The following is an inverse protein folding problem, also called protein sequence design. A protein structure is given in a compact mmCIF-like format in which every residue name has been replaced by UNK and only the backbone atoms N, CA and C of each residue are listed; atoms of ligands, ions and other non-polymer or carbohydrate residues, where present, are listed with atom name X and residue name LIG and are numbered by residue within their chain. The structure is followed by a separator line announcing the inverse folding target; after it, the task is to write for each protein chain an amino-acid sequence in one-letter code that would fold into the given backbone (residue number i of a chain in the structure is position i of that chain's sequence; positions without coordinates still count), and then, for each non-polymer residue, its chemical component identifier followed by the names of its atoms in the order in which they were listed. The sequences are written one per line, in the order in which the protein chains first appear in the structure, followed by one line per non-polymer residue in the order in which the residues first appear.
data_IF_984769006295
#
_entry.id   IF_984769006295
#
_cell.length_a   1.000
_cell.length_b   1.000
_cell.length_c   1.000
_cell.angle_alpha   90.00
_cell.angle_beta   90.00
_cell.angle_gamma   90.00
#
_symmetry.space_group_name_H-M   'P 1'
#
loop_
_entity.id
_entity.type
_entity.pdbx_description
1 polymer ?
#
# COMPACT_ATOMS: atom_id res chain seq x y z
N UNK A 1 14.56 37.47 -3.65
CA UNK A 1 15.57 36.42 -4.02
C UNK A 1 16.28 35.88 -2.49
N UNK A 2 16.21 34.60 -2.45
CA UNK A 2 17.21 34.55 -0.88
C UNK A 2 18.42 34.37 -1.72
N UNK A 3 19.42 34.97 -1.03
CA UNK A 3 20.53 35.04 -1.32
C UNK A 3 21.67 33.48 -1.49
N UNK A 4 22.93 33.59 -2.21
CA UNK A 4 23.64 32.14 -1.99
C UNK A 4 23.89 31.04 -1.07
N UNK A 5 24.31 32.69 -0.04
CA UNK A 5 24.63 32.07 1.32
C UNK A 5 23.60 31.36 2.13
N UNK A 6 22.24 31.83 1.60
CA UNK A 6 21.13 31.28 2.53
C UNK A 6 20.75 29.76 1.74
N UNK A 7 20.77 30.11 0.44
CA UNK A 7 20.59 28.50 -0.16
C UNK A 7 21.33 27.56 0.30
N UNK A 8 22.73 27.75 0.59
CA UNK A 8 23.77 26.87 0.85
C UNK A 8 23.51 26.42 2.61
N UNK A 9 22.89 27.07 3.00
CA UNK A 9 22.53 27.26 4.66
C UNK A 9 20.93 25.54 4.35
N UNK A 10 19.93 25.97 3.77
CA UNK A 10 19.10 25.70 3.46
C UNK A 10 19.92 23.79 2.56
N UNK A 11 20.47 23.74 2.25
CA UNK A 11 21.31 22.59 1.30
C UNK A 11 21.92 21.57 2.65
N UNK A 12 22.59 22.51 3.21
CA UNK A 12 23.10 21.79 4.50
C UNK A 12 22.02 20.88 5.20
N UNK A 13 21.13 21.84 6.01
CA UNK A 13 20.35 21.67 6.78
C UNK A 13 19.54 20.58 6.09
N UNK A 14 19.15 20.17 4.46
CA UNK A 14 18.43 19.22 3.90
C UNK A 14 19.15 18.01 3.95
N UNK A 15 20.37 17.99 4.25
CA UNK A 15 21.47 17.00 3.93
C UNK A 15 21.51 16.73 5.51
N UNK A 16 21.17 17.35 6.32
CA UNK A 16 21.57 17.00 7.97
C UNK A 16 20.23 16.21 7.82
N UNK A 17 18.94 16.65 6.98
CA UNK A 17 17.13 15.65 7.64
C UNK A 17 17.40 14.74 6.85
N UNK A 18 17.40 14.81 5.67
CA UNK A 18 16.72 13.82 4.42
C UNK A 18 18.14 13.28 3.72
N UNK A 19 19.41 13.37 4.54
CA UNK A 19 20.49 13.03 3.21
C UNK A 19 20.72 13.89 2.12
N UNK A 20 21.90 14.18 2.12
CA UNK A 20 22.08 14.54 0.66
C UNK A 20 22.22 13.73 -0.88
N UNK A 21 22.06 12.77 -0.66
CA UNK A 21 21.78 11.99 -1.86
C UNK A 21 20.05 11.95 -2.41
N UNK A 22 19.08 12.49 -1.68
CA UNK A 22 17.97 12.66 -1.52
C UNK A 22 17.82 14.01 -2.43
N UNK A 23 18.35 14.85 -2.54
CA UNK A 23 18.49 15.80 -2.90
C UNK A 23 18.44 15.86 -4.39
N UNK A 24 17.71 15.11 -4.84
CA UNK A 24 16.97 15.18 -6.50
C UNK A 24 16.67 16.70 -7.30
N UNK A 25 16.75 16.43 -8.80
CA UNK A 25 16.08 17.84 -9.14
C UNK A 25 15.29 18.19 -9.23
N UNK A 26 13.92 17.60 -8.92
CA UNK A 26 12.76 18.05 -8.23
C UNK A 26 13.06 19.35 -6.58
N UNK A 27 13.91 18.69 -6.09
CA UNK A 27 14.29 19.69 -4.77
C UNK A 27 15.08 20.61 -4.74
N UNK A 28 16.54 20.35 -5.97
CA UNK A 28 17.28 21.37 -6.33
C UNK A 28 16.41 22.60 -6.83
N UNK A 29 15.60 22.18 -7.79
CA UNK A 29 14.38 22.88 -8.64
C UNK A 29 13.96 24.36 -7.34
N UNK A 30 12.89 23.49 -6.65
CA UNK A 30 12.50 23.74 -5.44
C UNK A 30 13.42 24.96 -4.71
N UNK A 31 14.44 24.95 -4.40
CA UNK A 31 15.89 25.41 -3.92
C UNK A 31 15.98 26.19 -4.33
N UNK A 32 15.83 26.10 -5.67
CA UNK A 32 16.36 27.47 -6.69
C UNK A 32 15.34 28.76 -6.97
N UNK A 33 13.83 28.20 -6.91
CA UNK A 33 12.99 28.92 -7.17
C UNK A 33 12.33 29.40 -6.35
N UNK A 34 12.19 28.84 -5.19
CA UNK A 34 10.98 29.20 -4.25
C UNK A 34 12.16 28.45 -2.89
N UNK A 35 12.71 29.09 -2.21
CA UNK A 35 13.15 28.79 -0.81
C UNK A 35 12.84 29.20 0.19
N UNK A 36 11.63 29.68 0.20
CA UNK A 36 10.80 29.75 1.37
C UNK A 36 9.48 28.34 1.26
N UNK A 37 8.97 27.95 0.31
CA UNK A 37 8.28 26.67 0.33
C UNK A 37 9.53 25.43 0.19
N UNK A 38 10.61 25.34 -0.33
CA UNK A 38 11.83 24.45 -0.30
C UNK A 38 11.82 24.35 1.83
N UNK A 39 12.02 25.71 2.04
CA UNK A 39 12.15 24.97 3.59
C UNK A 39 10.99 24.45 3.97
N UNK A 40 10.29 25.11 4.40
CA UNK A 40 8.54 24.41 4.65
C UNK A 40 8.46 22.73 4.08
N UNK A 41 8.74 22.50 3.05
CA UNK A 41 8.29 20.97 2.45
C UNK A 41 9.23 20.21 3.29
N UNK A 42 10.36 20.69 3.29
CA UNK A 42 11.87 20.21 4.21
C UNK A 42 11.24 20.01 5.26
N UNK A 43 10.83 20.45 5.98
CA UNK A 43 10.10 20.86 7.36
C UNK A 43 9.23 19.74 7.66
N UNK A 44 8.06 19.70 6.66
CA UNK A 44 7.43 18.78 6.83
C UNK A 44 7.81 17.53 6.68
N UNK A 45 8.82 17.19 5.63
CA UNK A 45 9.03 15.97 5.21
C UNK A 45 10.45 15.10 6.20
N UNK A 46 10.50 15.84 7.18
CA UNK A 46 11.49 15.71 8.21
C UNK A 46 10.96 15.30 8.91
N UNK A 47 9.89 15.44 9.42
CA UNK A 47 9.22 15.20 10.89
C UNK A 47 9.40 13.42 11.06
N UNK A 48 8.68 13.18 9.86
CA UNK A 48 9.04 11.29 10.46
C UNK A 48 10.42 10.86 10.97
N UNK A 49 11.11 11.64 9.73
CA UNK A 49 12.38 11.25 9.88
C UNK A 49 13.27 11.73 11.13
N UNK A 50 12.81 12.59 11.89
CA UNK A 50 13.14 13.26 13.20
C UNK A 50 12.93 12.38 14.35
N UNK A 51 11.54 11.97 13.92
CA UNK A 51 10.67 11.42 15.20
C UNK A 51 11.33 9.75 15.58
N UNK A 52 11.46 9.13 14.20
CA UNK A 52 12.36 8.13 14.11
C UNK A 52 11.16 6.71 14.73
N UNK A 53 9.99 6.97 14.57
CA UNK A 53 9.35 5.69 15.20
C UNK A 53 9.18 4.61 14.31
N UNK A 54 9.82 4.57 13.30
CA UNK A 54 9.47 3.72 12.03
C UNK A 54 11.00 3.38 11.96
N UNK A 55 11.94 2.39 11.57
CA UNK A 55 13.28 2.34 10.80
C UNK A 55 13.50 2.84 9.56
N UNK A 56 14.52 3.58 9.23
CA UNK A 56 14.79 4.08 8.16
C UNK A 56 14.63 3.31 6.65
N UNK A 57 14.59 2.16 6.74
CA UNK A 57 14.19 1.04 5.77
C UNK A 57 12.76 0.73 5.93
N UNK A 58 12.03 0.87 7.13
CA UNK A 58 10.70 0.69 7.41
C UNK A 58 9.85 1.53 6.93
N UNK A 59 10.68 3.24 6.65
CA UNK A 59 10.15 4.60 6.40
C UNK A 59 10.57 4.28 4.28
N UNK A 60 11.38 3.88 4.06
CA UNK A 60 12.00 3.85 2.84
C UNK A 60 10.43 2.85 1.71
N UNK A 61 10.46 1.27 2.55
CA UNK A 61 9.16 0.74 2.45
C UNK A 61 8.09 1.00 1.55
N UNK A 62 7.71 1.75 3.41
CA UNK A 62 6.08 2.55 3.12
C UNK A 62 6.35 3.17 2.26
N UNK A 63 7.31 4.64 1.79
CA UNK A 63 6.96 5.44 0.67
C UNK A 63 7.20 4.94 -0.62
N UNK A 64 7.91 3.60 -0.90
CA UNK A 64 7.87 2.97 -1.99
C UNK A 64 6.41 1.99 -2.01
N UNK A 65 5.73 1.83 -1.09
CA UNK A 65 4.40 1.24 -1.15
C UNK A 65 3.41 2.41 -1.74
N UNK A 66 3.40 3.35 -1.33
CA UNK A 66 2.43 4.89 -2.34
C UNK A 66 3.33 5.00 -3.33
N UNK A 67 4.66 5.58 -3.80
CA UNK A 67 4.80 5.03 -5.24
C UNK A 67 4.34 4.05 -6.33
N UNK A 68 4.46 3.10 -6.06
CA UNK A 68 4.12 2.16 -6.84
C UNK A 68 2.80 1.64 -6.37
N UNK A 69 1.79 2.35 -5.99
CA UNK A 69 0.39 1.97 -6.03
C UNK A 69 -0.30 2.37 -7.69
N UNK A 70 -1.09 1.37 -7.94
CA UNK A 70 -1.90 1.40 -9.11
C UNK A 70 -2.29 2.61 -9.53
N UNK A 71 -2.57 3.75 -8.67
CA UNK A 71 -3.46 4.61 -8.33
C UNK A 71 -2.50 5.92 -8.35
N UNK A 72 -0.93 5.96 -7.95
CA UNK A 72 0.19 6.67 -8.46
C UNK A 72 1.01 6.38 -9.29
N UNK A 73 1.60 5.53 -9.27
CA UNK A 73 2.67 5.14 -10.07
C UNK A 73 3.90 6.01 -10.31
N UNK A 74 3.78 6.65 -9.61
CA UNK A 74 5.10 7.81 -9.63
C UNK A 74 6.60 7.11 -9.32
N UNK A 75 6.89 6.70 -10.97
CA UNK A 75 8.70 5.86 -11.46
C UNK A 75 9.33 6.64 -10.71
N UNK A 76 9.89 7.35 -10.45
CA UNK A 76 10.82 8.89 -9.92
C UNK A 76 11.17 8.45 -8.08
N UNK A 77 9.70 8.46 -7.59
CA UNK A 77 9.71 8.02 -5.91
C UNK A 77 10.14 6.62 -5.73
N UNK A 78 9.36 5.52 -6.61
CA UNK A 78 10.03 4.22 -6.85
C UNK A 78 11.65 4.29 -6.64
N UNK A 79 11.70 4.51 -7.54
CA UNK A 79 13.92 4.27 -7.43
C UNK A 79 14.44 5.14 -6.72
N UNK A 80 13.59 6.32 -6.06
CA UNK A 80 14.48 6.40 -5.11
C UNK A 80 14.02 5.60 -3.61
N UNK A 81 12.86 5.43 -3.35
CA UNK A 81 12.71 4.51 -2.49
C UNK A 81 13.15 3.02 -2.27
N UNK A 82 13.20 2.60 -3.33
CA UNK A 82 14.07 1.20 -3.84
C UNK A 82 15.26 1.14 -3.15
N UNK A 83 16.62 2.24 -3.74
CA UNK A 83 17.66 2.63 -3.71
C UNK A 83 17.94 3.20 -2.12
N UNK A 84 16.63 4.34 -1.00
CA UNK A 84 16.78 4.16 0.15
C UNK A 84 16.80 3.26 0.83
N UNK A 85 15.98 1.87 0.36
CA UNK A 85 15.70 0.65 1.18
C UNK A 85 16.68 -0.15 1.02
N UNK A 86 17.56 -0.40 0.07
CA UNK A 86 18.62 -0.97 -0.24
C UNK A 86 19.90 -0.78 0.56
N UNK A 87 20.13 0.60 0.64
CA UNK A 87 21.19 0.77 1.43
C UNK A 87 20.61 0.60 2.91
N UNK A 88 19.57 0.77 3.44
CA UNK A 88 19.26 0.65 5.13
C UNK A 88 19.00 -1.00 5.08
N UNK A 89 19.79 -1.37 4.26
CA UNK A 89 20.15 -2.94 4.72
C UNK A 89 18.74 -4.26 4.07
N UNK A 90 17.81 -3.82 3.42
CA UNK A 90 16.49 -4.48 2.55
C UNK A 90 16.84 -5.32 1.52
N UNK A 91 16.43 -5.97 1.50
CA UNK A 91 16.18 -6.96 0.46
C UNK A 91 15.70 -7.12 -0.72
N UNK A 92 16.03 -7.67 -1.90
CA UNK A 92 15.00 -7.95 -3.09
C UNK A 92 14.27 -8.41 -2.66
N UNK A 93 13.55 -9.21 -1.96
CA UNK A 93 12.31 -10.26 -1.36
C UNK A 93 11.44 -9.13 -1.18
N UNK A 94 12.36 -8.35 0.30
CA UNK A 94 11.13 -7.10 0.71
C UNK A 94 10.92 -6.26 -0.22
N UNK A 95 11.90 -6.04 -0.74
CA UNK A 95 11.43 -5.00 -1.97
C UNK A 95 9.99 -5.49 -2.62
N UNK A 96 10.01 -6.60 -3.17
CA UNK A 96 8.93 -7.34 -4.02
C UNK A 96 7.77 -7.73 -3.84
N UNK A 97 8.12 -8.32 -1.68
CA UNK A 97 6.63 -8.26 -1.58
C UNK A 97 6.13 -6.97 -1.06
N UNK A 98 6.94 -5.58 -1.21
CA UNK A 98 6.14 -4.41 -1.41
C UNK A 98 5.19 -4.60 -2.32
N UNK A 99 5.41 -4.64 -3.48
CA UNK A 99 4.97 -4.33 -4.96
C UNK A 99 3.51 -5.52 -4.63
N UNK A 100 4.24 -6.48 -4.40
CA UNK A 100 3.36 -7.75 -4.61
C UNK A 100 1.91 -7.01 -3.28
N UNK A 101 2.49 -6.70 -2.48
CA UNK A 101 1.07 -6.00 -1.67
C UNK A 101 0.30 -4.58 -2.27
N UNK A 102 0.75 -4.00 -2.31
CA UNK A 102 0.53 -3.01 -2.91
C UNK A 102 -0.45 -3.22 -4.58
N UNK A 103 0.01 -4.01 -4.86
CA UNK A 103 -0.55 -4.98 -6.15
C UNK A 103 -2.29 -5.35 -5.79
N UNK A 104 -2.53 -5.74 -4.84
CA UNK A 104 -4.02 -6.16 -4.25
C UNK A 104 -4.74 -5.05 -4.13
N UNK A 105 -4.75 -4.05 -3.92
CA UNK A 105 -5.18 -2.84 -4.01
C UNK A 105 -6.24 -2.70 -5.51
N UNK A 106 -6.14 -2.77 -6.76
CA UNK A 106 -7.17 -3.59 -7.74
C UNK A 106 -8.73 -4.31 -7.14
N UNK A 107 -8.62 -5.00 -6.08
CA UNK A 107 -9.75 -5.81 -5.68
C UNK A 107 -10.54 -4.59 -4.74
N UNK A 108 -10.11 -3.34 -4.99
CA UNK A 108 -11.46 -2.13 -4.45
C UNK A 108 -12.49 -2.26 -5.55
N UNK A 109 -11.83 -2.35 -6.76
CA UNK A 109 -13.33 -2.47 -7.84
C UNK A 109 -14.12 -3.47 -7.73
N UNK A 110 -13.86 -4.93 -7.47
CA UNK A 110 -15.23 -5.66 -6.60
C UNK A 110 -15.57 -5.46 -5.70
N UNK A 111 -14.51 -4.61 -4.62
CA UNK A 111 -15.65 -4.18 -3.33
C UNK A 111 -16.22 -3.47 -2.97
N UNK A 112 -16.05 -2.42 -4.17
CA UNK A 112 -17.71 -1.25 -3.67
C UNK A 112 -18.59 -1.74 -5.23
N UNK A 113 -17.50 -2.32 -6.59
CA UNK A 113 -18.84 -2.45 -7.93
C UNK A 113 -19.45 -3.76 -7.70
N UNK A 114 -19.83 -4.50 -6.74
CA UNK A 114 -19.86 -5.88 -6.35
C UNK A 114 -21.34 -5.57 -5.67
N UNK A 115 -21.13 -5.17 -4.40
CA UNK A 115 -21.94 -3.90 -3.95
C UNK A 115 -23.25 -3.55 -4.67
N UNK A 116 -22.76 -2.27 -5.25
CA UNK A 116 -23.71 -1.66 -6.34
C UNK A 116 -23.99 -2.74 -7.78
N UNK A 117 -23.68 -3.46 -8.04
CA UNK A 117 -24.20 -4.52 -8.64
C UNK A 117 -25.44 -5.26 -8.16
N UNK A 118 -25.53 -5.99 -7.01
CA UNK A 118 -26.27 -6.08 -5.94
C UNK A 118 -27.56 -5.31 -5.78
N UNK A 119 -27.16 -3.90 -5.63
CA UNK A 119 -28.22 -3.23 -5.27
C UNK A 119 -29.18 -3.04 -6.94
N UNK A 120 -28.42 -2.61 -7.84
CA UNK A 120 -29.20 -2.44 -9.04
C UNK A 120 -30.17 -4.20 -9.02
N UNK A 121 -29.19 -5.19 -9.15
CA UNK A 121 -29.88 -6.69 -9.53
C UNK A 121 -31.15 -6.32 -8.40
N UNK A 122 -31.22 -5.66 -7.42
CA UNK A 122 -32.45 -5.40 -6.24
C UNK A 122 -33.78 -5.06 -6.51
N UNK A 123 -32.98 -4.09 -7.33
CA UNK A 123 -34.07 -2.68 -8.14
C UNK A 123 -34.97 -3.06 -9.05
N UNK A 124 -33.89 -4.08 -9.69
CA UNK A 124 -34.64 -4.68 -10.92
C UNK A 124 -35.11 -6.11 -10.96
N UNK A 125 -35.42 -6.50 -9.47
CA UNK A 125 -35.42 -7.71 -9.62
C UNK A 125 -35.50 -9.31 -10.03
N UNK A 126 -33.67 -8.90 -10.27
CA UNK A 126 -32.79 -9.71 -10.69
C UNK A 126 -31.97 -10.41 -9.91
N UNK A 127 -31.88 -10.35 -8.42
CA UNK A 127 -31.51 -10.62 -7.69
C UNK A 127 -32.49 -11.65 -6.69
N UNK A 128 -31.64 -12.98 -7.73
CA UNK A 128 -32.82 -14.45 -7.42
C UNK A 128 -31.80 -15.35 -6.49
N UNK A 129 -32.80 -16.36 -5.72
CA UNK A 129 -32.83 -17.14 -5.23
C UNK A 129 -31.33 -17.79 -5.72
N UNK A 130 -30.91 -18.17 -6.90
CA UNK A 130 -29.72 -18.66 -7.27
C UNK A 130 -28.57 -18.14 -6.89
N UNK A 131 -28.44 -16.36 -6.45
CA UNK A 131 -27.83 -15.47 -5.82
C UNK A 131 -27.75 -15.25 -3.95
N UNK A 132 -28.90 -15.48 -3.54
CA UNK A 132 -29.10 -15.83 -1.94
C UNK A 132 -28.95 -17.37 -1.33
N UNK A 133 -28.59 -18.04 -2.34
CA UNK A 133 -28.43 -19.58 -2.00
C UNK A 133 -27.59 -19.66 -0.92
N UNK A 134 -27.71 -20.70 0.23
CA UNK A 134 -25.98 -21.33 1.04
C UNK A 134 -24.97 -20.99 0.75
N UNK A 135 -23.91 -21.17 0.73
CA UNK A 135 -22.64 -20.95 -0.22
C UNK A 135 -22.56 -23.09 -0.18
N UNK A 136 -22.46 -23.41 -1.51
CA UNK A 136 -21.74 -24.58 -1.77
C UNK A 136 -20.28 -25.06 -1.15
N UNK A 137 -20.55 -26.30 -0.69
CA UNK A 137 -18.81 -26.81 -0.23
C UNK A 137 -17.54 -26.25 -0.61
N UNK A 138 -17.38 -25.50 -2.13
CA UNK A 138 -16.20 -25.14 -2.51
C UNK A 138 -16.94 -23.96 -1.74
N UNK A 139 -17.35 -22.92 -2.16
CA UNK A 139 -17.44 -21.55 -1.58
C UNK A 139 -17.48 -21.17 -0.12
N UNK A 140 -17.85 -22.64 0.44
CA UNK A 140 -17.75 -22.32 2.36
C UNK A 140 -16.11 -22.47 2.38
N UNK A 141 -15.55 -23.82 1.86
CA UNK A 141 -13.86 -23.93 1.78
C UNK A 141 -12.76 -22.48 1.24
N UNK A 142 -13.61 -22.13 0.20
CA UNK A 142 -12.95 -20.73 -0.31
C UNK A 142 -12.73 -19.73 1.42
N UNK A 143 -13.84 -19.87 1.64
CA UNK A 143 -14.21 -18.59 2.61
C UNK A 143 -13.07 -19.21 3.79
N UNK A 144 -13.26 -20.51 4.65
CA UNK A 144 -12.50 -20.80 5.59
C UNK A 144 -11.36 -20.55 5.19
N UNK A 145 -10.64 -20.62 3.91
CA UNK A 145 -9.21 -20.34 3.76
C UNK A 145 -8.61 -19.02 3.34
N UNK A 146 -9.60 -18.30 3.16
CA UNK A 146 -9.77 -16.60 3.21
C UNK A 146 -9.63 -16.71 4.88
N UNK A 147 -10.00 -16.87 5.46
CA UNK A 147 -10.03 -16.57 6.74
C UNK A 147 -9.03 -16.86 7.57
N UNK A 148 -8.58 -18.22 7.13
CA UNK A 148 -6.83 -18.90 7.63
C UNK A 148 -6.23 -17.91 7.12
N UNK A 149 -6.15 -17.72 5.56
CA UNK A 149 -4.97 -16.85 4.96
C UNK A 149 -4.42 -15.51 5.73
N UNK A 150 -5.88 -14.94 5.49
CA UNK A 150 -5.96 -13.37 6.10
C UNK A 150 -6.06 -12.96 7.33
N UNK A 151 -6.50 -13.95 8.62
CA UNK A 151 -7.06 -13.47 9.36
C UNK A 151 -8.38 -12.83 9.69
N UNK A 152 -9.09 -12.66 8.63
CA UNK A 152 -10.46 -11.55 8.92
C UNK A 152 -11.27 -12.78 7.71
N UNK A 153 -12.65 -12.17 7.97
CA UNK A 153 -13.73 -12.06 7.32
C UNK A 153 -14.76 -11.05 7.32
N UNK A 154 -15.35 -10.23 6.13
CA UNK A 154 -16.32 -9.31 5.95
C UNK A 154 -17.34 -9.93 4.86
N UNK A 155 -18.83 -9.38 5.19
CA UNK A 155 -19.48 -9.74 4.66
C UNK A 155 -19.63 -9.12 3.24
N UNK A 156 -19.20 -8.22 3.09
CA UNK A 156 -19.09 -7.65 1.33
C UNK A 156 -18.42 -8.08 0.77
N UNK A 157 -17.28 -9.20 1.14
CA UNK A 157 -16.78 -11.00 0.32
C UNK A 157 -18.15 -11.58 -0.03
N UNK A 158 -19.32 -11.67 1.13
CA UNK A 158 -19.83 -13.09 0.34
C UNK A 158 -20.87 -13.04 -0.96
N UNK A 159 -21.39 -11.59 -1.53
CA UNK A 159 -22.19 -11.69 -2.62
C UNK A 159 -20.73 -11.69 -3.65
N UNK A 160 -19.70 -11.07 -3.79
CA UNK A 160 -18.28 -11.60 -4.35
C UNK A 160 -18.21 -12.94 -4.81
N UNK A 161 -17.92 -13.54 -3.61
CA UNK A 161 -17.80 -15.06 -3.70
C UNK A 161 -18.86 -16.07 -4.30
N UNK A 162 -20.40 -15.09 -4.06
CA UNK A 162 -21.79 -15.58 -4.81
C UNK A 162 -21.52 -15.76 -6.16
N UNK A 163 -21.19 -14.66 -6.54
CA UNK A 163 -21.11 -13.94 -7.90
C UNK A 163 -20.51 -14.73 -9.05
N UNK A 164 -19.13 -14.94 -8.51
CA UNK A 164 -17.78 -15.28 -9.00
C UNK A 164 -16.51 -16.21 -8.33
N UNK A 165 -17.07 -17.26 -7.82
CA UNK A 165 -16.09 -17.90 -7.11
C UNK A 165 -14.71 -18.47 -7.55
N UNK A 166 -14.67 -18.18 -9.09
CA UNK A 166 -13.59 -18.32 -9.58
C UNK A 166 -12.48 -17.39 -9.71
N UNK A 167 -13.19 -16.02 -9.90
CA UNK A 167 -12.29 -14.97 -9.48
C UNK A 167 -12.07 -15.00 -8.30
N UNK A 168 -13.24 -14.79 -7.04
CA UNK A 168 -12.56 -15.48 -5.56
C UNK A 168 -10.78 -16.17 -5.36
N UNK A 169 -11.66 -17.14 -5.68
CA UNK A 169 -10.18 -18.06 -5.74
C UNK A 169 -8.81 -17.70 -5.98
N UNK A 170 -9.15 -16.73 -7.50
CA UNK A 170 -7.85 -16.55 -8.02
C UNK A 170 -7.20 -15.60 -7.36
N UNK A 171 -8.02 -15.10 -6.54
CA UNK A 171 -7.87 -13.43 -5.69
C UNK A 171 -7.22 -13.62 -4.13
N UNK A 172 -7.43 -14.75 -3.72
CA UNK A 172 -7.01 -15.23 -2.38
C UNK A 172 -5.93 -16.23 -2.74
N UNK A 173 -5.78 -16.61 -4.18
CA UNK A 173 -4.13 -17.35 -4.37
C UNK A 173 -3.26 -15.83 -4.67
N UNK A 174 -3.56 -15.20 -5.41
CA UNK A 174 -2.74 -14.14 -5.84
C UNK A 174 -2.43 -13.23 -4.31
N UNK A 175 -3.50 -12.71 -3.83
CA UNK A 175 -2.92 -11.97 -2.15
C UNK A 175 -2.63 -12.59 -1.37
N UNK A 176 -2.86 -13.83 -1.32
CA UNK A 176 -1.86 -14.72 -0.07
C UNK A 176 -0.58 -15.27 -0.09
N UNK A 177 0.05 -15.00 -1.30
CA UNK A 177 1.55 -14.82 -2.16
C UNK A 177 2.36 -14.39 -0.79
N UNK A 178 1.94 -13.19 -0.81
CA UNK A 178 2.86 -12.71 0.46
C UNK A 178 3.10 -13.36 2.03
N UNK A 179 1.77 -14.00 2.24
CA UNK A 179 1.28 -14.49 3.60
C UNK A 179 1.90 -15.81 3.71
N UNK A 180 2.20 -17.00 2.92
CA UNK A 180 2.94 -18.41 2.70
C UNK A 180 3.96 -18.33 1.65
N UNK A 181 4.61 -17.39 1.13
CA UNK A 181 5.68 -17.63 -0.03
C UNK A 181 6.70 -18.14 1.14
N UNK A 182 8.05 -19.19 1.20
CA UNK A 182 8.81 -19.38 1.60
C UNK A 182 10.13 -18.39 1.14
N UNK A 183 10.77 -17.82 1.75
CA UNK A 183 12.03 -16.93 1.42
C UNK A 183 13.05 -17.19 1.81
N UNK A 184 13.86 -17.89 1.30
CA UNK A 184 15.26 -18.21 2.17
C UNK A 184 16.25 -17.61 2.74
N UNK A 185 16.39 -17.55 4.15
CA UNK A 185 17.09 -16.38 5.10
C UNK A 185 16.17 -15.13 5.07
N UNK A 186 15.32 -15.80 5.04
CA UNK A 186 14.10 -15.04 6.08
C UNK A 186 14.32 -15.18 7.55
N UNK A 187 13.88 -14.26 8.57
CA UNK A 187 13.45 -14.89 10.09
C UNK A 187 12.22 -15.48 9.99
N UNK A 188 11.33 -15.63 8.84
CA UNK A 188 9.67 -15.68 9.06
C UNK A 188 9.19 -16.92 7.63
N UNK A 189 10.48 -17.51 7.96
CA UNK A 189 10.97 -19.18 6.69
C UNK A 189 9.73 -19.64 5.75
N UNK A 190 8.79 -19.36 6.46
CA UNK A 190 7.05 -19.83 5.58
C UNK A 190 6.00 -18.54 5.42
N UNK A 191 6.68 -17.07 5.75
CA UNK A 191 5.61 -15.89 5.99
C UNK A 191 6.01 -15.16 5.04
N UNK A 192 6.80 -15.23 3.96
CA UNK A 192 7.54 -14.30 3.37
C UNK A 192 9.01 -13.37 4.23
N UNK A 193 9.19 -12.11 3.38
CA UNK A 193 10.28 -11.45 3.99
C UNK A 193 9.56 -10.49 4.77
N UNK A 194 8.60 -9.78 4.85
CA UNK A 194 8.53 -8.60 5.84
C UNK A 194 7.62 -9.19 6.86
N UNK A 195 7.87 -8.41 8.07
CA UNK A 195 6.63 -9.20 9.41
C UNK A 195 5.45 -8.56 8.79
N UNK A 196 4.31 -9.36 9.83
CA UNK A 196 2.75 -9.47 9.39
C UNK A 196 2.25 -7.39 9.41
N UNK A 197 3.26 -7.08 10.52
CA UNK A 197 2.97 -5.40 11.13
C UNK A 197 3.35 -4.69 9.72
N UNK A 198 4.38 -5.11 8.90
CA UNK A 198 4.76 -4.04 7.80
C UNK A 198 4.43 -4.51 7.43
N UNK A 199 3.48 -5.73 6.62
CA UNK A 199 2.59 -6.00 5.20
C UNK A 199 1.43 -5.04 5.30
N UNK A 200 0.94 -5.19 7.24
CA UNK A 200 -0.22 -4.21 7.34
C UNK A 200 0.11 -2.60 7.20
N UNK A 201 1.36 -2.37 7.38
CA UNK A 201 1.85 -0.97 7.01
C UNK A 201 2.06 -0.54 5.45
N UNK A 202 1.90 -1.46 4.75
CA UNK A 202 2.24 -1.73 3.38
C UNK A 202 0.59 -1.28 2.89
N UNK A 203 -0.42 -2.07 3.27
CA UNK A 203 -1.75 -1.62 3.23
C UNK A 203 -2.29 -0.38 3.40
N UNK A 204 -2.18 0.28 4.83
CA UNK A 204 -2.62 1.23 5.04
C UNK A 204 -1.54 2.45 4.24
N UNK A 205 -0.28 2.48 4.15
CA UNK A 205 0.31 3.11 3.17
C UNK A 205 -0.86 3.73 1.54
N UNK A 206 -0.92 2.82 1.07
CA UNK A 206 -1.91 3.04 -0.22
C UNK A 206 -3.38 3.25 -0.12
N UNK A 207 -3.49 3.12 1.14
CA UNK A 207 -5.32 3.27 1.49
C UNK A 207 -5.19 4.93 1.67
N UNK A 208 -4.25 5.26 2.50
CA UNK A 208 -4.25 6.60 2.90
C UNK A 208 -3.44 7.41 2.08
N UNK A 209 -3.11 6.89 0.61
CA UNK A 209 -2.50 7.48 0.01
C UNK A 209 -3.33 9.11 -0.71
N UNK A 210 -3.79 10.52 -1.00
CA UNK A 210 -4.70 11.13 -1.33
C UNK A 210 -5.08 10.63 -2.83
N UNK A 211 -4.25 9.91 -3.49
CA UNK A 211 -4.95 9.00 -5.08
C UNK A 211 -5.36 7.72 -4.80
N UNK A 212 -5.94 7.40 -3.76
CA UNK A 212 -6.74 6.12 -3.50
C UNK A 212 -8.09 6.79 -3.42
N UNK A 213 -9.33 5.96 -3.37
CA UNK A 213 -10.71 6.12 -3.17
C UNK A 213 -10.78 6.91 -2.17
N UNK A 214 -11.21 8.42 -2.07
CA UNK A 214 -11.77 9.40 -1.06
C UNK A 214 -13.39 8.54 -1.19
N UNK A 215 -13.29 7.62 -0.20
CA UNK A 215 -15.06 7.90 -0.03
C UNK A 215 -15.47 7.34 1.57
N UNK A 216 -16.54 7.76 2.02
CA UNK A 216 -17.02 8.24 3.44
C UNK A 216 -17.38 6.70 3.84
N UNK A 217 -17.75 5.93 2.72
CA UNK A 217 -18.26 4.59 2.89
C UNK A 217 -17.05 3.79 3.22
N UNK A 218 -15.98 3.98 3.61
CA UNK A 218 -14.72 2.78 3.45
C UNK A 218 -14.23 3.11 5.17
N UNK A 219 -14.50 4.78 5.47
CA UNK A 219 -14.18 4.62 6.91
C UNK A 219 -15.73 4.18 8.07
N UNK A 220 -16.23 3.40 7.92
CA UNK A 220 -17.29 2.89 8.42
C UNK A 220 -17.04 1.57 9.21
N UNK A 221 -15.83 0.86 8.44
CA UNK A 221 -15.66 -0.68 9.42
C UNK A 221 -14.62 -0.38 10.27
N UNK A 222 -15.20 -0.71 11.73
CA UNK A 222 -14.86 -0.62 13.10
C UNK A 222 -14.02 -1.39 13.18
N UNK A 223 -12.60 -0.83 14.01
CA UNK A 223 -11.89 -1.79 14.17
C UNK A 223 -12.02 -2.90 15.49
#
# INVERSE_FOLDING_TARGET
MASEHEKEQLEQRFASQLGADTLHEGWASLLRIDPVFFSASLSLAAVPRRKSHLSRKDQALIGLAVDCAATHLYQPGIRTHIVAAAKEGATVDEVLEVIELSSTLGIHACNIGVPLLVEVLKEEGKYTDGITKPFDDNQERLKTEFTEKRGYWHTFWEDFLRLDPEFFEAYLEFSGVPWIKGVEGSKMAERGALEPKIKELVYCAFDCAATHLNDDSMASSEF
#
